data_IF_042130162958
#
_entry.id   IF_042130162958
#
_cell.length_a   1.000
_cell.length_b   1.000
_cell.length_c   1.000
_cell.angle_alpha   90.00
_cell.angle_beta   90.00
_cell.angle_gamma   90.00
#
_symmetry.space_group_name_H-M   'P 1'
#
loop_
_entity.id
_entity.type
_entity.pdbx_description
1 polymer ?
#
# COMPACT_ATOMS: atom_id res chain seq x y z
N UNK A 1 7.98 6.90 1.87
CA UNK A 1 7.68 6.09 0.86
C UNK A 1 6.90 5.99 -0.18
N UNK A 2 7.01 6.90 -0.92
CA UNK A 2 5.01 7.34 -1.27
C UNK A 2 4.74 5.67 -2.92
N UNK A 3 3.62 5.02 -1.95
CA UNK A 3 3.07 3.91 -3.02
C UNK A 3 2.30 4.86 -4.48
N UNK A 4 2.51 4.30 -5.19
CA UNK A 4 1.38 4.80 -6.76
C UNK A 4 1.97 5.63 -7.13
N UNK A 5 3.51 5.68 -6.91
CA UNK A 5 4.33 6.65 -7.72
C UNK A 5 5.78 6.14 -8.40
N UNK A 6 6.43 6.36 -9.24
CA UNK A 6 7.42 5.43 -10.24
C UNK A 6 8.39 5.16 -8.90
N UNK A 7 8.70 6.18 -7.83
CA UNK A 7 10.10 5.85 -6.81
C UNK A 7 9.41 5.07 -5.79
N UNK A 8 8.03 4.70 -5.39
CA UNK A 8 7.37 3.57 -4.64
C UNK A 8 7.54 2.10 -5.42
N UNK A 9 7.12 2.14 -7.14
CA UNK A 9 7.46 1.16 -7.55
C UNK A 9 8.74 0.38 -7.92
N UNK A 10 9.49 1.61 -7.99
CA UNK A 10 11.14 1.31 -8.14
C UNK A 10 11.82 0.69 -6.12
N UNK A 11 10.96 1.37 -5.49
CA UNK A 11 11.13 0.63 -3.97
C UNK A 11 11.15 -0.68 -3.89
N UNK A 12 9.84 -1.05 -4.67
CA UNK A 12 9.01 -2.45 -4.03
C UNK A 12 9.87 -3.36 -5.18
N UNK A 13 10.75 -2.71 -6.45
CA UNK A 13 11.22 -3.71 -7.32
C UNK A 13 12.87 -3.81 -6.34
N UNK A 14 13.45 -2.95 -5.71
CA UNK A 14 14.31 -2.82 -5.20
C UNK A 14 14.21 -3.96 -4.01
N UNK A 15 13.52 -4.05 -2.91
CA UNK A 15 12.58 -5.20 -1.98
C UNK A 15 12.66 -6.26 -2.64
N UNK A 16 12.15 -6.72 -3.69
CA UNK A 16 11.83 -8.05 -4.75
C UNK A 16 13.45 -8.35 -5.10
N UNK A 17 13.86 -7.50 -5.43
CA UNK A 17 15.66 -8.00 -6.69
C UNK A 17 16.39 -8.82 -5.24
N UNK A 18 15.92 -8.72 -3.71
CA UNK A 18 16.48 -9.29 -2.67
C UNK A 18 16.04 -10.68 -2.49
N UNK A 19 14.96 -10.89 -3.50
CA UNK A 19 14.28 -12.41 -3.69
C UNK A 19 14.17 -13.02 -4.91
N UNK A 20 14.48 -12.02 -5.59
CA UNK A 20 14.87 -12.96 -7.47
C UNK A 20 15.07 -11.57 -7.87
N UNK A 21 16.23 -12.40 -9.76
CA UNK A 21 16.52 -11.62 -10.05
C UNK A 21 16.02 -11.39 -11.74
N UNK A 22 15.05 -12.15 -11.42
CA UNK A 22 13.76 -11.88 -13.17
C UNK A 22 12.88 -11.22 -12.39
N UNK A 23 13.01 -10.06 -13.02
CA UNK A 23 11.99 -8.55 -12.88
C UNK A 23 12.00 -7.76 -13.88
N UNK A 24 10.61 -7.48 -14.22
CA UNK A 24 10.17 -5.85 -15.13
C UNK A 24 9.76 -5.20 -14.25
N UNK A 25 9.84 -3.78 -14.63
CA UNK A 25 8.71 -2.59 -14.23
C UNK A 25 7.81 -1.85 -15.01
N UNK A 26 6.93 -2.30 -14.62
CA UNK A 26 6.02 -1.59 -15.80
C UNK A 26 5.44 -0.48 -15.21
N UNK A 27 4.99 0.54 -15.36
CA UNK A 27 4.52 1.97 -15.46
C UNK A 27 3.28 2.60 -15.71
N UNK A 28 2.13 2.06 -15.69
CA UNK A 28 1.14 2.28 -15.98
C UNK A 28 0.91 4.27 -16.02
N UNK A 29 1.61 4.86 -15.51
CA UNK A 29 1.17 5.88 -15.53
C UNK A 29 2.92 7.07 -16.31
N UNK A 30 2.91 8.25 -16.43
CA UNK A 30 3.67 8.99 -17.40
C UNK A 30 4.60 9.59 -16.10
N UNK A 31 4.05 8.73 -14.96
CA UNK A 31 5.42 9.21 -13.88
C UNK A 31 7.04 9.31 -14.73
N UNK A 32 7.64 10.34 -13.77
CA UNK A 32 9.28 10.12 -14.05
C UNK A 32 10.11 10.03 -13.00
N UNK A 33 10.83 9.38 -13.69
CA UNK A 33 12.36 8.14 -12.64
C UNK A 33 13.37 9.22 -12.86
N UNK A 34 13.71 9.07 -11.30
CA UNK A 34 14.95 9.91 -11.17
C UNK A 34 16.19 9.23 -11.90
N UNK A 35 17.63 9.84 -12.21
CA UNK A 35 18.73 9.61 -12.96
C UNK A 35 18.84 8.40 -11.69
N UNK A 36 19.09 8.81 -10.53
CA UNK A 36 19.77 7.18 -9.75
C UNK A 36 18.84 6.10 -10.24
N UNK A 37 17.33 6.34 -10.07
CA UNK A 37 16.59 5.05 -9.91
C UNK A 37 16.54 4.60 -11.96
N UNK A 38 16.55 5.28 -12.42
CA UNK A 38 17.46 4.98 -13.89
C UNK A 38 18.22 4.17 -13.73
N UNK A 39 19.64 4.60 -13.56
CA UNK A 39 20.86 3.79 -13.45
C UNK A 39 20.73 2.81 -12.79
N UNK A 40 19.91 2.32 -11.58
CA UNK A 40 19.89 1.28 -10.98
C UNK A 40 19.09 0.39 -11.76
N UNK A 41 18.16 0.82 -11.95
CA UNK A 41 17.24 -0.35 -13.43
C UNK A 41 18.56 -0.98 -14.08
N UNK A 42 19.30 -0.05 -15.30
CA UNK A 42 20.74 -0.21 -16.26
C UNK A 42 21.04 -0.80 -15.89
N UNK A 43 21.70 -0.83 -14.44
CA UNK A 43 23.13 -1.68 -13.71
C UNK A 43 22.45 -2.96 -13.59
N UNK A 44 20.89 -3.37 -13.11
CA UNK A 44 20.62 -4.85 -12.80
C UNK A 44 19.86 -5.05 -14.31
N UNK A 45 19.67 -4.60 -15.32
CA UNK A 45 19.04 -4.92 -16.84
C UNK A 45 17.78 -5.06 -16.38
N UNK A 46 16.93 -4.68 -15.76
CA UNK A 46 15.50 -4.21 -15.30
C UNK A 46 15.06 -3.50 -16.54
N UNK A 47 14.03 -4.08 -17.29
CA UNK A 47 13.48 -4.12 -18.26
C UNK A 47 12.18 -2.85 -17.97
N UNK A 48 12.19 -1.43 -18.52
CA UNK A 48 11.01 -0.50 -18.01
C UNK A 48 9.78 -0.82 -19.16
N UNK A 49 8.76 -0.68 -18.88
CA UNK A 49 7.49 -0.51 -19.59
C UNK A 49 6.64 0.42 -19.25
N UNK A 50 6.22 1.36 -20.27
CA UNK A 50 5.40 2.34 -20.11
C UNK A 50 4.29 2.39 -20.96
N UNK A 51 2.97 1.40 -20.36
CA UNK A 51 1.91 0.97 -21.13
C UNK A 51 0.20 0.40 -19.87
N UNK A 52 -0.60 0.56 -20.65
CA UNK A 52 -1.37 0.56 -19.41
C UNK A 52 -1.95 -0.94 -19.64
N UNK A 53 -2.74 -1.73 -18.99
CA UNK A 53 -2.45 -3.42 -19.09
C UNK A 53 -4.19 -3.13 -19.51
N UNK A 54 -3.86 -4.48 -20.71
CA UNK A 54 -5.24 -4.68 -21.23
C UNK A 54 -5.64 -6.13 -20.86
N UNK A 55 -4.78 -6.64 -20.51
CA UNK A 55 -5.98 -8.15 -20.22
C UNK A 55 -4.97 -9.21 -19.02
N UNK A 56 -5.05 -9.95 -18.26
CA UNK A 56 -4.20 -10.69 -17.17
C UNK A 56 -4.76 -12.62 -17.95
N UNK A 57 -3.64 -12.99 -18.63
CA UNK A 57 -4.01 -14.43 -18.74
C UNK A 57 -3.37 -15.25 -17.68
N UNK A 58 -4.63 -16.10 -17.77
CA UNK A 58 -3.84 -17.28 -16.54
C UNK A 58 -5.25 -18.25 -15.99
N UNK A 59 -4.95 -18.97 -15.44
CA UNK A 59 -6.06 -19.95 -14.74
C UNK A 59 -6.68 -18.95 -13.12
N UNK A 60 -7.51 -19.25 -12.72
CA UNK A 60 -7.87 -19.08 -11.39
C UNK A 60 -6.56 -19.30 -10.49
N UNK A 61 -6.26 -18.15 -10.25
CA UNK A 61 -5.24 -18.07 -9.05
C UNK A 61 -3.40 -17.94 -9.46
N UNK A 62 -3.27 -17.97 -10.50
CA UNK A 62 -2.11 -18.53 -11.52
C UNK A 62 -2.08 -17.36 -12.64
N UNK A 63 -1.08 -16.37 -12.47
CA UNK A 63 -0.83 -15.59 -13.66
C UNK A 63 0.35 -16.83 -14.55
N UNK A 64 -0.18 -16.52 -15.66
CA UNK A 64 1.13 -16.58 -17.01
C UNK A 64 1.49 -15.29 -17.87
N UNK A 65 1.01 -14.70 -18.02
CA UNK A 65 1.17 -13.41 -18.23
C UNK A 65 0.54 -11.95 -18.10
N UNK A 66 0.83 -11.00 -18.17
CA UNK A 66 0.20 -9.92 -18.54
C UNK A 66 0.48 -9.12 -19.70
N UNK A 67 -1.13 -8.46 -20.32
CA UNK A 67 -1.44 -8.24 -21.58
C UNK A 67 -1.52 -6.49 -21.87
N UNK A 68 -0.34 -6.17 -22.56
CA UNK A 68 -0.29 -4.14 -22.60
C UNK A 68 -1.09 -3.92 -24.13
N UNK A 69 -1.41 -2.68 -23.68
CA UNK A 69 -2.26 -2.49 -24.83
C UNK A 69 -1.89 -1.59 -26.08
N UNK A 70 -0.51 -1.90 -25.78
CA UNK A 70 0.77 -1.75 -26.92
C UNK A 70 0.72 -3.10 -27.84
N UNK A 71 -0.24 -4.23 -27.12
CA UNK A 71 -0.26 -5.54 -27.78
C UNK A 71 1.33 -6.38 -27.07
N UNK A 72 2.31 -5.81 -25.78
CA UNK A 72 3.67 -6.78 -25.30
C UNK A 72 2.58 -7.83 -24.71
N UNK A 73 3.28 -8.85 -24.95
CA UNK A 73 3.08 -9.79 -23.69
C UNK A 73 4.01 -10.25 -22.72
N UNK A 74 4.15 -9.67 -21.24
CA UNK A 74 4.67 -10.02 -20.45
C UNK A 74 4.80 -12.02 -19.67
N UNK A 75 5.56 -12.23 -19.73
CA UNK A 75 5.53 -14.12 -19.14
C UNK A 75 6.20 -13.65 -18.16
N UNK A 76 5.10 -13.95 -16.83
CA UNK A 76 5.41 -13.72 -15.55
C UNK A 76 4.41 -14.30 -14.48
N UNK A 77 4.64 -15.01 -13.42
CA UNK A 77 4.12 -16.12 -12.77
C UNK A 77 3.84 -14.91 -11.15
N UNK A 78 4.10 -13.77 -11.50
CA UNK A 78 3.07 -13.01 -10.29
C UNK A 78 3.77 -11.42 -10.63
N UNK A 79 2.71 -10.55 -10.35
CA UNK A 79 2.92 -9.69 -10.10
C UNK A 79 2.98 -8.15 -8.75
N UNK A 80 3.44 -7.36 -8.66
CA UNK A 80 3.58 -6.53 -7.51
C UNK A 80 2.87 -4.87 -7.64
N UNK A 81 1.91 -4.88 -7.06
CA UNK A 81 1.40 -3.18 -7.35
C UNK A 81 1.78 -2.51 -6.04
N UNK A 82 2.84 -1.48 -6.67
CA UNK A 82 2.59 -0.41 -5.95
C UNK A 82 1.95 1.20 -6.57
N UNK A 83 0.58 0.99 -5.93
CA UNK A 83 -0.27 1.40 -5.76
C UNK A 83 -0.75 2.63 -5.02
N UNK A 84 -1.33 3.83 -5.15
CA UNK A 84 -1.99 5.24 -3.67
C UNK A 84 -2.48 4.07 -2.74
N UNK A 85 -2.17 4.49 -2.09
CA UNK A 85 -3.21 4.13 -0.59
C UNK A 85 -3.70 4.27 -0.24
N UNK A 86 -5.18 4.26 -0.44
CA UNK A 86 -6.79 5.38 -0.02
C UNK A 86 -7.03 4.49 1.45
N UNK A 87 -7.00 5.01 2.40
CA UNK A 87 -7.48 4.73 3.90
C UNK A 87 -9.10 4.87 3.73
N UNK A 88 -9.71 3.99 4.40
CA UNK A 88 -11.16 3.91 4.56
C UNK A 88 -11.97 4.36 5.23
N UNK A 89 -11.27 6.58 5.46
CA UNK A 89 -11.84 7.44 6.37
C UNK A 89 -12.60 8.19 6.31
N UNK A 90 -13.53 7.83 5.35
CA UNK A 90 -15.02 8.53 5.30
C UNK A 90 -15.95 8.27 6.83
N UNK A 91 -15.73 7.20 6.97
CA UNK A 91 -16.96 7.54 8.66
C UNK A 91 -15.82 7.98 9.47
N UNK A 92 -15.21 8.08 10.18
CA UNK A 92 -13.88 8.69 10.30
C UNK A 92 -14.20 10.41 10.54
N UNK A 93 -14.13 10.77 9.21
CA UNK A 93 -14.57 12.13 8.69
C UNK A 93 -15.78 12.68 9.12
N UNK A 94 -16.84 11.57 8.90
CA UNK A 94 -17.73 12.18 9.35
C UNK A 94 -18.33 12.10 11.04
N UNK A 95 -17.50 11.10 11.62
CA UNK A 95 -17.44 11.18 13.13
C UNK A 95 -16.58 12.80 13.68
N UNK A 96 -16.27 13.54 12.68
CA UNK A 96 -15.62 14.61 13.07
C UNK A 96 -13.69 13.86 13.99
N UNK A 97 -13.63 12.90 13.17
CA UNK A 97 -12.01 12.54 13.67
C UNK A 97 -11.10 13.17 12.93
N UNK A 98 -9.95 13.79 13.30
CA UNK A 98 -8.86 14.41 12.54
C UNK A 98 -8.14 12.65 11.21
N UNK A 99 -7.19 13.74 10.77
CA UNK A 99 -7.04 13.15 9.63
C UNK A 99 -5.55 13.68 9.20
N UNK A 100 -4.68 12.55 9.27
CA UNK A 100 -3.24 12.98 8.93
C UNK A 100 -3.09 13.13 7.48
N UNK A 101 -2.06 14.02 7.03
CA UNK A 101 -1.63 14.17 5.57
C UNK A 101 -1.77 12.98 4.50
N UNK A 102 -1.28 11.28 5.63
CA UNK A 102 -1.27 10.64 4.46
C UNK A 102 -2.46 10.16 4.58
N UNK A 103 -3.65 10.87 4.87
CA UNK A 103 -5.40 10.31 4.75
C UNK A 103 -5.32 9.12 5.83
N UNK A 104 -5.34 8.96 6.43
CA UNK A 104 -5.67 7.60 7.86
C UNK A 104 -6.10 8.42 9.05
N UNK A 105 -7.12 7.81 10.01
CA UNK A 105 -7.35 8.47 10.92
C UNK A 105 -6.41 8.58 11.89
N UNK A 106 -6.33 9.86 12.81
CA UNK A 106 -5.36 10.44 13.31
C UNK A 106 -5.63 10.09 14.87
N UNK A 107 -4.87 9.03 15.13
CA UNK A 107 -5.12 8.98 17.23
C UNK A 107 -4.06 9.58 17.65
N UNK A 108 -4.70 10.09 18.47
CA UNK A 108 -4.06 10.91 19.79
C UNK A 108 -2.98 10.12 20.72
N UNK A 109 -2.71 9.16 20.48
CA UNK A 109 -1.89 7.99 21.35
C UNK A 109 -1.90 6.87 20.83
N UNK A 110 -0.83 6.13 21.18
CA UNK A 110 -0.56 4.41 20.74
C UNK A 110 -1.87 3.80 21.43
N UNK A 111 -2.64 4.06 22.03
CA UNK A 111 -4.08 3.34 22.61
C UNK A 111 -5.49 3.62 21.35
N UNK A 112 -5.11 4.24 20.53
CA UNK A 112 -5.98 4.74 19.53
C UNK A 112 -7.16 5.48 19.66
N UNK A 113 -6.74 6.34 21.25
CA UNK A 113 -7.89 7.48 21.32
C UNK A 113 -7.95 7.96 20.49
N UNK A 114 -9.33 9.02 19.67
CA UNK A 114 -9.50 9.86 18.81
C UNK A 114 -9.42 11.30 19.95
N UNK A 115 -9.69 12.35 19.08
CA UNK A 115 -10.30 13.41 19.29
C UNK A 115 -11.98 13.74 19.51
N UNK A 116 -12.64 12.62 18.93
CA UNK A 116 -14.05 12.40 19.16
C UNK A 116 -13.85 11.66 20.76
N UNK A 117 -14.64 12.16 21.76
CA UNK A 117 -14.56 11.71 23.89
C UNK A 117 -15.77 10.04 23.05
N UNK A 118 -14.76 9.17 23.25
CA UNK A 118 -15.40 7.72 23.61
C UNK A 118 -15.00 7.31 22.05
N UNK A 119 -14.18 7.50 21.49
CA UNK A 119 -14.16 7.28 19.99
C UNK A 119 -12.49 6.33 19.78
N UNK A 120 -12.78 5.46 19.66
CA UNK A 120 -10.78 4.62 19.22
C UNK A 120 -10.93 4.03 17.47
N UNK A 121 -9.59 4.29 17.21
CA UNK A 121 -9.39 3.74 16.23
C UNK A 121 -8.36 2.64 16.36
N UNK A 122 -8.61 1.53 15.32
CA UNK A 122 -7.38 0.04 15.38
C UNK A 122 -7.21 -0.18 13.57
N UNK A 123 -6.14 -1.23 13.92
CA UNK A 123 -6.13 -1.65 12.52
C UNK A 123 -5.44 -0.67 11.16
N UNK A 124 -5.72 -0.91 10.06
CA UNK A 124 -5.10 -0.18 8.53
C UNK A 124 -6.18 0.91 8.70
N UNK A 125 -7.00 1.47 9.71
CA UNK A 125 -7.56 3.07 9.51
C UNK A 125 -6.49 3.94 9.99
N UNK A 126 -5.23 3.42 11.26
CA UNK A 126 -4.45 4.23 11.81
C UNK A 126 -2.93 4.29 10.68
N UNK A 127 -2.59 4.92 10.87
CA UNK A 127 -1.50 5.29 9.79
C UNK A 127 -0.27 4.71 10.20
N UNK A 128 -0.39 3.32 10.08
CA UNK A 128 0.25 2.20 10.59
C UNK A 128 0.84 1.24 9.47
N UNK A 129 1.98 0.27 9.76
CA UNK A 129 2.19 -1.21 9.16
C UNK A 129 0.93 -2.00 9.31
N UNK A 130 0.45 -2.27 7.97
CA UNK A 130 -1.12 -2.98 7.20
C UNK A 130 -0.67 -4.53 7.56
N UNK A 131 -0.49 -5.04 8.98
CA UNK A 131 -0.47 -6.64 9.17
C UNK A 131 -1.72 -6.88 10.30
N UNK A 132 -1.82 -8.66 9.87
CA UNK A 132 -2.87 -8.71 10.67
C UNK A 132 -2.50 -8.82 12.31
N UNK A 133 -1.65 -9.11 12.83
CA UNK A 133 -1.19 -9.01 14.15
C UNK A 133 -1.26 -7.39 14.44
N UNK A 134 -0.75 -6.60 13.94
CA UNK A 134 -0.57 -5.12 14.30
C UNK A 134 -2.46 -4.90 14.13
N UNK A 135 -2.79 -5.39 13.56
CA UNK A 135 -4.49 -4.70 13.39
C UNK A 135 -5.38 -5.59 15.02
N UNK A 136 -5.00 -6.62 14.81
CA UNK A 136 -5.06 -7.72 16.22
C UNK A 136 -4.37 -6.65 17.82
N UNK A 137 -3.19 -6.25 18.09
CA UNK A 137 -3.05 -5.84 18.35
C UNK A 137 -3.22 -4.41 19.31
N UNK A 138 -3.59 -3.61 18.17
CA UNK A 138 -4.32 -2.30 18.20
C UNK A 138 -6.02 -2.69 18.63
N UNK A 139 -6.43 -3.61 18.15
CA UNK A 139 -7.95 -3.85 18.32
C UNK A 139 -7.95 -4.07 19.96
N UNK A 140 -7.29 -5.17 20.29
CA UNK A 140 -6.95 -5.55 21.84
C UNK A 140 -7.03 -4.45 22.69
N UNK A 141 -6.18 -3.23 22.26
CA UNK A 141 -5.69 -1.97 23.16
C UNK A 141 -7.12 -1.30 23.48
N UNK A 142 -7.82 -0.69 21.78
CA UNK A 142 -8.87 -0.04 21.73
C UNK A 142 -10.13 -0.64 22.56
N UNK A 143 -10.14 -1.91 22.81
CA UNK A 143 -11.19 -2.44 23.34
C UNK A 143 -10.92 -2.48 24.83
N UNK A 144 -9.45 -2.69 25.52
CA UNK A 144 -9.29 -2.65 26.86
C UNK A 144 -9.90 -1.09 27.35
N UNK A 145 -9.35 0.24 26.44
CA UNK A 145 -9.66 2.01 26.60
C UNK A 145 -11.39 1.53 26.75
N UNK A 146 -12.25 1.40 25.16
CA UNK A 146 -13.44 0.99 25.60
C UNK A 146 -14.24 0.84 26.57
N UNK A 147 -13.94 -0.47 27.22
CA UNK A 147 -14.29 -0.97 28.66
C UNK A 147 -14.10 -0.58 29.73
N UNK A 148 -12.48 0.29 30.33
CA UNK A 148 -12.35 0.67 31.11
C UNK A 148 -13.16 2.52 31.13
N UNK A 149 -13.32 2.83 29.78
CA UNK A 149 -14.08 4.21 29.62
C UNK A 149 -15.78 3.72 29.65
N UNK A 150 -16.26 2.38 29.61
CA UNK A 150 -17.87 2.53 29.91
C UNK A 150 -17.95 1.97 31.43
N UNK A 151 -17.13 2.07 31.97
CA UNK A 151 -17.21 1.00 33.30
C UNK A 151 -16.56 2.31 34.41
N UNK A 152 -16.48 3.53 33.69
CA UNK A 152 -16.06 4.80 34.37
C UNK A 152 -16.98 5.79 34.47
N UNK A 153 -18.34 5.38 33.93
CA UNK A 153 -19.08 6.47 33.33
C UNK A 153 -20.05 6.44 34.60
#
# INVERSE_FOLDING_TARGET
>A
MGTGTSAGAIGTAKHLWLHTKTLELLLTSDSEISEQNQKWLDENNIRLHRAQIAELEGKKGCLDAVILDNGARLEHEAFFVSAPKVPRTNLSQQLGIAVTKSGHAEPKSQRGDTNVKGVWIAGDLRPMTQQVTIALGTGNIAAVHIDQFLANR
#
